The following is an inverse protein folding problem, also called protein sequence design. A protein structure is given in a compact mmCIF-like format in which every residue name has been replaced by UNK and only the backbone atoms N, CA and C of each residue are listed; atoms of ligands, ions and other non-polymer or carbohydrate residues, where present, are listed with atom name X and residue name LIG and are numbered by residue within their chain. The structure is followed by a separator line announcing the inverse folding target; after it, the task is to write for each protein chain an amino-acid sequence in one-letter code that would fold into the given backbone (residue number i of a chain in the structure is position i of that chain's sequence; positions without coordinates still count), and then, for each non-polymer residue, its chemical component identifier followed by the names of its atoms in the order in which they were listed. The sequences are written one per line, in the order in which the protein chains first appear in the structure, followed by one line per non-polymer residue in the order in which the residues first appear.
data_IF_646037623632
#
_entry.id   IF_646037623632
#
_cell.length_a   1.000
_cell.length_b   1.000
_cell.length_c   1.000
_cell.angle_alpha   90.00
_cell.angle_beta   90.00
_cell.angle_gamma   90.00
#
_symmetry.space_group_name_H-M   'P 1'
#
loop_
_entity.id
_entity.type
_entity.pdbx_description
1 polymer ?
#
# COMPACT_ATOMS: atom_id res chain seq x y z
N UNK A 1 -5.66 27.26 62.39
CA UNK A 1 -5.76 28.17 61.59
C UNK A 1 -4.66 28.67 60.69
N UNK A 2 -4.02 28.62 59.50
CA UNK A 2 -2.92 29.12 58.55
C UNK A 2 -1.53 28.42 59.12
N UNK A 3 -0.63 28.26 57.56
CA UNK A 3 -0.72 28.64 56.62
C UNK A 3 0.46 27.77 55.99
N UNK A 4 0.16 26.74 54.75
CA UNK A 4 1.73 25.94 53.90
C UNK A 4 2.16 27.30 52.88
N UNK A 5 3.66 27.31 53.31
CA UNK A 5 4.30 27.91 52.24
C UNK A 5 4.42 26.80 51.08
N UNK A 6 3.66 27.07 49.74
CA UNK A 6 4.47 26.84 48.40
C UNK A 6 5.86 27.26 48.12
N UNK A 7 6.43 26.21 47.84
CA UNK A 7 7.80 26.41 47.49
C UNK A 7 7.90 25.54 46.18
N UNK A 8 8.67 26.71 45.40
CA UNK A 8 8.38 26.34 43.68
C UNK A 8 9.45 25.14 43.06
N UNK A 9 8.55 24.66 42.52
CA UNK A 9 9.72 24.01 40.92
C UNK A 9 10.23 24.88 40.35
N UNK A 10 11.53 25.09 40.91
CA UNK A 10 12.95 24.79 39.30
C UNK A 10 13.40 23.83 38.81
N UNK A 11 12.46 23.55 37.52
CA UNK A 11 13.13 22.50 36.46
C UNK A 11 14.47 22.78 36.16
N UNK A 12 15.63 22.50 36.53
CA UNK A 12 16.82 22.61 35.96
C UNK A 12 16.66 21.44 35.41
N UNK A 13 17.20 22.00 33.92
CA UNK A 13 17.09 20.46 32.81
C UNK A 13 18.92 20.50 33.04
N UNK A 14 18.98 19.33 33.67
CA UNK A 14 20.03 18.24 33.75
C UNK A 14 20.16 18.03 32.68
N UNK A 15 21.33 18.30 31.12
CA UNK A 15 21.28 17.98 30.58
C UNK A 15 22.16 17.09 30.68
N UNK A 16 21.78 15.62 30.26
CA UNK A 16 22.50 14.49 30.49
C UNK A 16 23.54 14.17 29.40
N UNK A 17 25.06 15.01 29.62
CA UNK A 17 25.86 14.88 28.66
C UNK A 17 26.58 13.81 29.14
N UNK A 18 26.45 12.85 28.13
CA UNK A 18 27.42 11.61 27.43
C UNK A 18 28.64 10.94 28.22
N UNK A 19 27.96 9.84 28.91
CA UNK A 19 29.09 9.04 29.79
C UNK A 19 29.15 7.89 28.84
N UNK A 20 29.04 7.81 27.39
CA UNK A 20 29.15 6.91 26.07
C UNK A 20 30.45 6.95 25.18
N UNK A 21 32.14 6.83 25.82
CA UNK A 21 33.09 6.60 25.20
C UNK A 21 33.01 4.92 24.85
N UNK A 22 32.40 5.20 23.15
CA UNK A 22 32.20 3.75 22.74
C UNK A 22 30.96 3.89 21.64
N UNK A 23 30.58 3.34 20.82
CA UNK A 23 29.63 3.64 20.08
C UNK A 23 28.68 2.52 20.18
N UNK A 24 27.52 2.91 21.06
CA UNK A 24 26.57 1.57 21.29
C UNK A 24 26.58 0.24 20.39
N UNK A 25 26.91 -0.49 20.77
CA UNK A 25 26.72 -1.91 20.49
C UNK A 25 25.81 -2.80 20.91
N UNK A 26 25.03 -3.22 19.52
CA UNK A 26 23.96 -4.36 19.81
C UNK A 26 23.93 -6.06 19.18
N UNK A 27 23.77 -6.89 19.75
CA UNK A 27 24.63 -7.96 19.05
C UNK A 27 23.49 -8.74 19.13
N UNK A 28 22.35 -9.32 18.29
CA UNK A 28 21.69 -10.64 18.10
C UNK A 28 22.54 -11.73 17.95
N UNK A 29 22.38 -12.77 19.17
CA UNK A 29 22.84 -14.36 18.58
C UNK A 29 21.46 -15.22 18.02
N UNK A 30 21.70 -15.66 17.02
CA UNK A 30 20.77 -16.04 16.30
C UNK A 30 20.26 -17.50 16.44
N UNK A 31 19.37 -18.29 15.95
CA UNK A 31 19.01 -19.47 16.63
C UNK A 31 20.31 -21.04 16.43
N UNK A 32 21.03 -20.23 15.46
CA UNK A 32 22.61 -20.90 14.80
C UNK A 32 23.44 -20.72 16.04
N UNK A 33 23.70 -19.64 17.05
CA UNK A 33 24.45 -19.57 17.54
C UNK A 33 25.58 -18.68 17.32
N UNK A 34 24.84 -18.12 15.98
CA UNK A 34 25.72 -17.09 15.04
C UNK A 34 25.43 -15.30 15.90
N UNK A 35 27.06 -14.64 16.00
CA UNK A 35 26.24 -13.09 16.91
C UNK A 35 26.03 -12.43 14.95
N UNK A 36 25.18 -11.09 15.15
CA UNK A 36 25.58 -10.31 14.50
C UNK A 36 25.12 -8.71 15.23
N UNK A 37 26.48 -8.09 14.99
CA UNK A 37 26.01 -7.09 15.44
C UNK A 37 25.15 -5.81 14.93
N UNK A 38 24.34 -4.82 14.91
CA UNK A 38 23.11 -4.49 14.19
C UNK A 38 24.25 -2.84 13.86
N UNK A 39 24.32 -2.65 12.98
CA UNK A 39 24.43 -1.14 12.98
C UNK A 39 23.76 -0.11 13.96
N UNK A 40 24.43 1.09 14.98
CA UNK A 40 24.29 2.12 15.83
C UNK A 40 22.78 3.05 14.97
N UNK A 41 23.26 3.34 14.22
CA UNK A 41 22.18 4.30 13.00
C UNK A 41 21.16 3.53 12.81
N UNK A 42 20.41 2.17 12.90
CA UNK A 42 19.49 1.74 12.65
C UNK A 42 18.74 1.58 13.80
N UNK A 43 19.02 1.13 15.21
CA UNK A 43 18.36 0.80 16.27
C UNK A 43 16.99 1.27 16.84
N UNK A 44 16.40 2.48 16.05
CA UNK A 44 15.70 2.85 16.66
C UNK A 44 14.28 2.54 15.54
N UNK A 45 15.03 1.64 14.43
CA UNK A 45 14.34 0.74 13.40
C UNK A 45 13.55 -0.23 13.93
N UNK A 46 14.35 -0.94 15.09
CA UNK A 46 14.26 -1.83 15.54
C UNK A 46 13.13 -2.15 17.06
N UNK A 47 12.06 -1.90 17.16
CA UNK A 47 10.92 -1.88 18.34
C UNK A 47 11.66 -2.90 19.50
N UNK A 48 12.28 -4.20 18.80
CA UNK A 48 12.75 -5.27 19.32
C UNK A 48 13.72 -4.50 20.42
N UNK A 49 14.73 -3.72 19.97
CA UNK A 49 16.17 -3.22 20.29
C UNK A 49 15.77 -2.44 21.09
N UNK A 50 15.15 -1.55 20.98
CA UNK A 50 14.23 -0.13 21.65
C UNK A 50 13.83 -0.16 22.85
N UNK A 51 12.81 -1.55 23.27
CA UNK A 51 12.22 -2.26 24.43
C UNK A 51 13.10 -3.03 25.43
N UNK A 52 14.60 -3.59 24.81
CA UNK A 52 15.06 -3.73 25.34
C UNK A 52 16.29 -3.16 26.22
N UNK A 53 16.46 -2.32 25.34
CA UNK A 53 17.50 -1.54 25.73
C UNK A 53 16.74 -0.13 26.92
N UNK A 54 15.54 0.22 26.86
CA UNK A 54 14.80 1.15 27.87
C UNK A 54 14.60 0.28 29.19
N UNK A 55 14.32 -1.43 29.00
CA UNK A 55 13.91 -2.23 30.07
C UNK A 55 15.19 -2.75 30.76
N UNK A 56 16.31 -2.43 30.32
CA UNK A 56 17.41 -3.31 30.86
C UNK A 56 19.06 -2.64 30.38
N UNK A 57 19.63 -1.36 30.94
CA UNK A 57 20.23 -0.34 31.21
C UNK A 57 21.69 -0.78 30.18
N UNK A 58 22.03 -1.79 30.51
CA UNK A 58 23.30 -2.45 29.92
C UNK A 58 23.57 -3.65 29.05
N UNK A 59 22.47 -4.08 28.71
CA UNK A 59 22.45 -5.19 27.62
C UNK A 59 22.61 -4.99 25.78
N UNK A 60 24.21 -5.44 25.90
CA UNK A 60 24.48 -5.18 24.58
C UNK A 60 24.49 -6.55 23.87
N UNK A 61 23.92 -7.44 24.31
CA UNK A 61 23.54 -8.82 23.81
C UNK A 61 22.31 -9.60 24.11
N UNK A 62 21.67 -10.27 22.78
CA UNK A 62 20.55 -10.83 23.27
C UNK A 62 20.26 -11.80 22.54
N UNK A 63 20.12 -13.32 23.05
CA UNK A 63 19.76 -14.85 22.21
C UNK A 63 18.20 -14.47 21.87
N UNK A 64 18.34 -14.82 20.61
CA UNK A 64 16.31 -14.38 20.02
C UNK A 64 16.27 -15.96 20.72
N UNK A 65 15.00 -15.84 21.02
CA UNK A 65 13.84 -16.92 21.84
C UNK A 65 13.53 -18.20 20.64
N UNK A 66 13.74 -19.08 21.22
CA UNK A 66 13.36 -20.12 20.70
C UNK A 66 11.73 -20.78 19.87
N UNK A 67 10.89 -19.46 20.71
CA UNK A 67 10.21 -19.44 19.01
C UNK A 67 10.12 -18.25 18.31
N UNK A 68 11.50 -17.39 18.07
CA UNK A 68 11.32 -16.17 17.08
C UNK A 68 11.32 -17.27 15.99
N UNK A 69 11.02 -16.69 14.80
CA UNK A 69 10.92 -17.31 13.19
C UNK A 69 12.77 -17.59 12.56
N UNK A 70 12.61 -17.59 11.84
CA UNK A 70 13.97 -18.36 11.67
C UNK A 70 14.94 -16.89 10.48
N UNK A 71 15.30 -16.79 12.12
CA UNK A 71 15.74 -14.73 12.04
C UNK A 71 17.68 -15.61 11.91
N UNK A 72 18.41 -15.70 10.97
CA UNK A 72 19.29 -16.11 10.75
C UNK A 72 20.24 -14.97 10.14
N UNK A 73 21.78 -14.59 9.82
CA UNK A 73 22.33 -13.31 9.15
C UNK A 73 22.20 -13.49 8.09
N UNK A 74 21.29 -14.17 7.09
CA UNK A 74 21.20 -13.76 6.22
C UNK A 74 19.58 -12.95 6.01
N UNK A 75 18.83 -12.83 6.93
CA UNK A 75 17.54 -12.57 6.70
C UNK A 75 18.00 -11.16 7.46
N UNK A 76 18.93 -10.89 8.29
CA UNK A 76 19.27 -9.90 9.44
C UNK A 76 20.14 -9.29 8.52
N UNK A 77 20.61 -9.58 7.57
CA UNK A 77 21.76 -9.09 6.36
C UNK A 77 20.73 -8.09 5.20
N UNK A 78 19.45 -9.09 4.86
CA UNK A 78 18.67 -8.43 3.91
C UNK A 78 17.82 -7.27 4.24
N UNK A 79 17.46 -6.85 5.54
CA UNK A 79 16.85 -5.99 6.55
C UNK A 79 17.52 -5.07 6.70
N UNK A 80 18.82 -5.15 6.85
CA UNK A 80 19.69 -3.92 7.10
C UNK A 80 19.97 -3.41 6.13
N UNK A 81 20.66 -4.09 4.59
CA UNK A 81 21.22 -3.78 3.03
C UNK A 81 19.75 -2.83 2.89
N UNK A 82 18.41 -2.96 3.05
CA UNK A 82 17.31 -2.59 2.59
C UNK A 82 17.60 -0.96 3.45
N UNK A 83 17.60 -1.12 4.72
CA UNK A 83 17.37 0.31 5.51
C UNK A 83 18.16 0.94 5.67
N UNK A 84 19.65 0.59 4.82
CA UNK A 84 20.84 1.44 4.45
C UNK A 84 20.26 2.01 3.01
N UNK A 85 19.78 1.30 2.31
CA UNK A 85 19.46 1.64 1.09
C UNK A 85 18.18 2.74 0.90
N UNK A 86 17.48 2.36 2.32
CA UNK A 86 16.02 3.37 2.27
C UNK A 86 16.63 4.79 2.76
N UNK A 87 17.89 5.08 3.41
CA UNK A 87 18.66 5.70 4.26
C UNK A 87 19.09 6.93 2.90
N UNK A 88 19.73 6.18 2.33
CA UNK A 88 20.44 6.32 1.23
C UNK A 88 19.56 7.32 0.00
N UNK A 89 18.58 6.40 -0.35
CA UNK A 89 17.80 6.78 -0.97
C UNK A 89 16.66 8.42 -0.79
N UNK A 90 16.41 7.86 0.65
CA UNK A 90 15.71 9.56 1.48
C UNK A 90 16.44 10.38 1.06
N UNK A 91 17.81 10.51 1.51
CA UNK A 91 18.24 11.90 1.30
C UNK A 91 18.75 12.80 -0.39
N UNK A 92 18.08 11.60 -1.09
CA UNK A 92 17.80 11.82 -2.58
C UNK A 92 16.58 12.48 -2.96
N UNK A 93 15.50 11.68 -2.43
CA UNK A 93 14.23 12.36 -2.42
C UNK A 93 14.00 13.80 -1.56
N UNK A 94 14.77 14.06 -0.59
CA UNK A 94 14.26 15.40 0.58
C UNK A 94 15.53 16.10 -0.23
N UNK A 95 16.27 15.85 -0.63
CA UNK A 95 17.54 16.94 -1.79
C UNK A 95 16.64 17.62 -3.24
N UNK A 96 15.89 16.75 -3.51
CA UNK A 96 14.84 16.62 -4.67
C UNK A 96 13.78 17.91 -4.38
N UNK A 97 13.29 17.95 -3.38
CA UNK A 97 12.25 18.46 -2.42
C UNK A 97 12.22 19.85 -2.15
N UNK A 98 13.87 20.01 -1.81
CA UNK A 98 14.27 21.33 -0.92
C UNK A 98 14.91 22.53 -1.92
N UNK A 99 14.36 21.98 -3.61
CA UNK A 99 15.36 23.39 -4.14
C UNK A 99 14.39 24.37 -3.98
N UNK A 100 14.59 25.72 -3.44
CA UNK A 100 14.30 27.20 -3.69
C UNK A 100 13.58 27.55 -4.82
N UNK A 101 12.32 27.52 -5.65
CA UNK A 101 12.37 28.00 -6.67
C UNK A 101 11.16 27.36 -7.54
N UNK A 102 10.77 26.12 -6.75
CA UNK A 102 9.60 25.88 -7.54
C UNK A 102 8.09 25.63 -7.29
N UNK A 103 7.59 26.65 -6.97
CA UNK A 103 6.22 26.89 -6.86
C UNK A 103 5.65 27.93 -7.99
N UNK A 104 5.19 27.07 -9.23
CA UNK A 104 4.64 27.79 -9.88
C UNK A 104 4.71 26.23 -11.17
N UNK A 105 3.27 25.74 -11.42
CA UNK A 105 3.18 25.18 -12.64
C UNK A 105 4.07 24.67 -13.62
N UNK A 106 4.55 23.56 -13.56
CA UNK A 106 4.95 22.63 -15.25
C UNK A 106 5.67 21.95 -14.67
N UNK A 107 5.00 20.39 -14.98
CA UNK A 107 5.53 18.97 -14.86
C UNK A 107 6.55 18.86 -16.22
N UNK A 108 7.23 19.65 -16.48
CA UNK A 108 8.35 19.37 -17.18
C UNK A 108 9.61 19.72 -17.09
N UNK A 109 10.57 18.67 -16.75
CA UNK A 109 12.23 18.71 -16.68
C UNK A 109 12.60 18.26 -15.21
N UNK A 110 11.69 17.11 -14.67
CA UNK A 110 12.50 16.48 -13.92
C UNK A 110 13.42 15.48 -14.70
N UNK A 111 15.23 15.63 -14.62
CA UNK A 111 15.71 14.98 -15.28
C UNK A 111 15.56 12.97 -15.44
N UNK A 112 15.18 12.83 -16.47
CA UNK A 112 15.04 11.36 -17.13
C UNK A 112 15.36 10.61 -16.48
N UNK A 113 16.60 10.73 -15.50
CA UNK A 113 17.59 9.51 -15.45
C UNK A 113 17.41 9.19 -13.39
N UNK A 114 16.36 9.83 -13.21
CA UNK A 114 15.90 9.62 -11.69
C UNK A 114 14.45 8.20 -11.86
N UNK A 115 15.17 7.17 -10.98
CA UNK A 115 13.98 6.18 -11.09
C UNK A 115 13.03 6.49 -10.67
N UNK A 116 11.36 6.26 -10.78
CA UNK A 116 10.48 6.79 -10.52
C UNK A 116 10.19 6.32 -9.02
N UNK A 117 9.46 7.35 -8.59
CA UNK A 117 9.42 7.10 -6.93
C UNK A 117 8.68 5.77 -6.79
N UNK A 118 9.82 5.22 -5.70
CA UNK A 118 9.84 3.37 -5.24
C UNK A 118 9.99 2.53 -6.31
N UNK A 119 10.63 2.69 -7.31
CA UNK A 119 11.56 1.86 -8.37
C UNK A 119 12.25 1.57 -7.56
N UNK A 120 13.40 1.87 -6.77
CA UNK A 120 14.52 1.03 -5.84
C UNK A 120 13.89 0.67 -5.21
N UNK A 121 12.73 0.51 -4.78
CA UNK A 121 12.55 -0.55 -3.81
C UNK A 121 12.19 -1.93 -4.22
N UNK A 122 11.64 -1.86 -5.71
CA UNK A 122 11.06 -3.35 -6.42
C UNK A 122 12.72 -3.38 -7.25
N UNK A 123 13.01 -2.54 -7.23
CA UNK A 123 14.54 -3.39 -7.75
C UNK A 123 15.60 -3.88 -7.31
N UNK A 124 15.37 -3.47 -5.52
CA UNK A 124 15.83 -4.13 -4.52
C UNK A 124 15.56 -5.13 -4.27
N UNK A 125 14.02 -5.65 -3.73
CA UNK A 125 13.52 -7.03 -3.74
C UNK A 125 13.55 -8.03 -4.61
N UNK A 126 13.37 -7.29 -6.20
CA UNK A 126 13.88 -8.25 -7.38
C UNK A 126 15.17 -8.90 -7.21
N UNK A 127 16.20 -8.56 -6.36
CA UNK A 127 17.43 -9.27 -6.69
C UNK A 127 17.26 -10.67 -5.71
N UNK A 128 16.44 -10.87 -5.00
CA UNK A 128 16.22 -11.86 -4.08
C UNK A 128 14.97 -12.73 -4.50
N UNK A 129 15.23 -14.20 -3.92
CA UNK A 129 14.29 -15.29 -4.38
C UNK A 129 13.38 -15.13 -3.44
N UNK A 130 12.16 -15.72 -3.71
CA UNK A 130 11.04 -15.21 -2.92
C UNK A 130 10.83 -15.89 -1.97
N UNK A 131 11.67 -17.03 -0.97
CA UNK A 131 11.62 -17.69 0.23
C UNK A 131 12.76 -16.82 1.26
N UNK A 132 13.58 -16.10 0.11
CA UNK A 132 14.07 -15.29 1.12
C UNK A 132 13.63 -14.02 1.55
N UNK A 133 12.60 -13.63 0.64
CA UNK A 133 12.01 -12.15 1.04
C UNK A 133 10.91 -12.87 2.04
N UNK A 134 10.24 -13.98 2.19
CA UNK A 134 9.19 -14.17 3.30
C UNK A 134 9.78 -14.36 4.46
N UNK A 135 11.04 -15.39 4.54
CA UNK A 135 11.80 -14.97 5.82
C UNK A 135 12.27 -14.42 6.44
N UNK A 136 12.80 -13.16 5.37
CA UNK A 136 12.43 -11.90 5.85
C UNK A 136 11.78 -11.20 6.38
N UNK A 137 10.61 -11.18 5.89
CA UNK A 137 9.59 -10.64 6.80
C UNK A 137 8.96 -11.33 7.54
N UNK A 138 8.79 -12.47 8.07
CA UNK A 138 8.41 -13.28 9.21
C UNK A 138 9.92 -12.97 10.60
N UNK A 139 11.39 -12.44 10.20
CA UNK A 139 11.75 -12.08 11.17
C UNK A 139 12.14 -10.28 11.29
N UNK A 140 11.92 -9.54 10.29
CA UNK A 140 11.24 -8.11 10.59
C UNK A 140 10.21 -7.63 11.53
N UNK A 141 8.75 -8.60 11.20
CA UNK A 141 7.97 -8.28 11.72
C UNK A 141 7.99 -8.68 13.42
N UNK A 142 8.53 -9.62 13.65
CA UNK A 142 9.24 -10.03 14.93
C UNK A 142 9.99 -9.32 15.39
N UNK A 143 11.37 -8.63 14.83
CA UNK A 143 11.81 -7.66 15.38
C UNK A 143 11.45 -6.22 16.01
N UNK A 144 10.39 -6.07 14.74
CA UNK A 144 9.77 -5.24 14.97
C UNK A 144 10.03 -3.55 13.86
N UNK A 145 10.32 -4.19 12.78
CA UNK A 145 11.31 -3.16 11.74
C UNK A 145 10.03 -3.13 10.36
N UNK A 146 9.11 -2.38 11.24
CA UNK A 146 8.17 -1.62 10.40
C UNK A 146 8.47 -0.84 8.39
N UNK A 147 9.95 -0.43 9.07
CA UNK A 147 10.13 0.67 7.51
C UNK A 147 10.82 -0.37 6.74
N UNK A 148 10.55 -1.90 6.99
CA UNK A 148 11.10 -2.94 6.05
C UNK A 148 9.78 -3.81 5.77
N UNK A 149 9.16 -3.81 6.68
CA UNK A 149 8.10 -4.62 6.78
C UNK A 149 6.88 -4.30 5.55
N UNK A 150 6.25 -2.78 5.52
CA UNK A 150 5.29 -2.50 4.51
C UNK A 150 5.72 -1.83 3.56
N UNK A 151 7.05 -1.30 2.90
CA UNK A 151 7.36 -1.77 1.49
C UNK A 151 7.41 -3.26 0.80
N UNK A 152 8.11 -3.81 1.80
CA UNK A 152 7.90 -5.43 1.39
C UNK A 152 6.54 -5.98 0.84
N UNK A 153 5.44 -5.76 2.09
CA UNK A 153 4.00 -5.76 1.75
C UNK A 153 3.78 -5.17 0.39
N UNK A 154 3.95 -3.79 0.88
CA UNK A 154 3.81 -3.11 -0.60
C UNK A 154 3.94 -3.83 -1.98
N UNK A 155 5.46 -3.88 -2.40
CA UNK A 155 5.74 -4.55 -3.48
C UNK A 155 5.33 -6.16 -3.59
N UNK A 156 4.53 -7.05 -2.74
CA UNK A 156 4.54 -8.40 -2.78
C UNK A 156 2.78 -8.39 -3.15
N UNK A 157 2.52 -7.22 -2.91
CA UNK A 157 0.91 -6.71 -3.18
C UNK A 157 1.05 -6.23 -5.22
N UNK A 158 1.70 -5.28 -5.36
CA UNK A 158 1.76 -4.97 -6.48
C UNK A 158 2.53 -6.05 -7.70
N UNK A 159 3.07 -7.25 -6.61
CA UNK A 159 3.48 -8.69 -7.80
C UNK A 159 2.55 -9.51 -7.65
N UNK A 160 1.31 -9.51 -7.11
CA UNK A 160 0.02 -10.33 -7.27
C UNK A 160 -0.88 -9.89 -8.08
N UNK A 161 -1.04 -8.18 -7.91
CA UNK A 161 -1.82 -7.55 -9.13
C UNK A 161 -1.25 -7.31 -10.60
N UNK A 162 0.20 -7.62 -10.83
CA UNK A 162 0.78 -8.14 -12.19
C UNK A 162 0.56 -9.37 -12.39
N UNK A 163 0.78 -10.55 -11.79
CA UNK A 163 0.03 -12.10 -12.04
C UNK A 163 -1.33 -12.04 -12.60
N UNK A 164 -1.60 -12.38 -14.16
CA UNK A 164 -2.60 -13.00 -14.65
C UNK A 164 -2.83 -14.12 -14.42
N UNK A 165 -2.51 -15.00 -13.70
CA UNK A 165 -3.07 -16.62 -13.86
C UNK A 165 -2.74 -16.40 -12.15
N UNK A 166 -4.10 -17.22 -11.70
CA UNK A 166 -3.86 -18.52 -10.24
C UNK A 166 -2.79 -19.35 -10.10
N UNK A 167 -2.69 -19.68 -11.22
CA UNK A 167 -1.27 -20.77 -11.15
C UNK A 167 0.11 -20.27 -10.74
N UNK A 168 0.02 -19.23 -11.42
CA UNK A 168 1.76 -18.23 -11.43
C UNK A 168 1.44 -17.79 -10.16
N UNK A 169 0.42 -17.41 -9.58
CA UNK A 169 0.15 -16.69 -8.11
C UNK A 169 0.07 -17.95 -7.07
N UNK A 170 -0.08 -19.28 -7.29
CA UNK A 170 -0.45 -20.21 -6.05
C UNK A 170 1.68 -19.96 -6.16
N UNK A 171 1.80 -20.68 -7.41
CA UNK A 171 3.18 -20.90 -7.66
C UNK A 171 4.30 -19.63 -6.55
N UNK A 172 3.84 -18.10 -7.12
CA UNK A 172 4.61 -16.90 -6.49
C UNK A 172 4.14 -16.76 -5.06
N UNK A 173 3.26 -17.48 -4.05
CA UNK A 173 2.62 -17.77 -3.08
C UNK A 173 2.93 -18.82 -2.16
N UNK A 174 3.67 -19.81 -3.05
CA UNK A 174 4.44 -20.99 -2.01
C UNK A 174 3.27 -22.06 -2.00
N UNK A 175 1.69 -21.84 -2.49
CA UNK A 175 1.14 -22.95 -2.15
C UNK A 175 1.23 -24.31 -2.94
N UNK A 176 2.23 -25.23 -2.03
CA UNK A 176 1.91 -26.64 -2.43
C UNK A 176 0.37 -27.24 -3.35
N UNK A 177 0.08 -27.24 -4.25
CA UNK A 177 -1.13 -27.58 -4.66
C UNK A 177 -1.56 -29.03 -4.14
N UNK A 178 -2.07 -29.26 -2.44
CA UNK A 178 -2.63 -30.18 -1.86
C UNK A 178 -3.76 -30.55 -3.16
N UNK A 179 -3.80 -31.49 -3.15
CA UNK A 179 -4.69 -32.33 -4.38
C UNK A 179 -6.39 -32.29 -3.57
N UNK A 180 -6.91 -32.02 -3.11
CA UNK A 180 -7.78 -31.54 -2.30
C UNK A 180 -8.23 -29.79 -2.78
N UNK A 181 -6.66 -28.93 -2.12
CA UNK A 181 -6.97 -27.19 -2.62
C UNK A 181 -7.08 -27.22 -3.96
N UNK A 182 -6.64 -28.15 -5.14
CA UNK A 182 -6.96 -27.97 -6.32
C UNK A 182 -8.68 -28.18 -7.01
N UNK A 183 -9.42 -29.02 -6.03
CA UNK A 183 -10.29 -29.32 -6.54
C UNK A 183 -11.62 -28.37 -5.84
N UNK A 184 -11.40 -27.70 -4.72
CA UNK A 184 -11.86 -26.37 -4.08
C UNK A 184 -11.42 -25.47 -5.25
N UNK A 185 -10.60 -25.24 -5.46
CA UNK A 185 -10.15 -24.05 -6.52
C UNK A 185 -10.51 -24.42 -7.83
N UNK A 186 -10.84 -25.19 -8.83
CA UNK A 186 -11.60 -25.72 -9.70
C UNK A 186 -12.93 -25.63 -9.44
N UNK A 187 -13.45 -25.46 -8.40
CA UNK A 187 -15.08 -24.90 -8.22
C UNK A 187 -15.02 -24.17 -7.88
N UNK A 188 -14.11 -23.12 -7.42
CA UNK A 188 -14.11 -22.03 -7.16
C UNK A 188 -13.91 -21.15 -8.55
N UNK A 189 -13.39 -21.83 -9.23
CA UNK A 189 -12.97 -21.03 -10.81
C UNK A 189 -14.04 -21.37 -11.49
N UNK A 190 -14.63 -22.51 -11.01
CA UNK A 190 -16.29 -22.49 -11.82
C UNK A 190 -17.68 -21.64 -11.89
N UNK A 191 -17.36 -21.38 -10.53
CA UNK A 191 -18.66 -20.27 -9.38
C UNK A 191 -18.27 -19.28 -10.33
N UNK A 192 -17.25 -18.28 -10.29
CA UNK A 192 -16.33 -17.13 -10.93
C UNK A 192 -16.91 -16.84 -12.05
N UNK A 193 -16.15 -17.91 -12.70
CA UNK A 193 -16.91 -18.16 -14.22
C UNK A 193 -17.93 -17.90 -14.78
N UNK A 194 -19.00 -19.05 -13.65
CA UNK A 194 -20.65 -18.78 -13.96
C UNK A 194 -21.37 -17.43 -13.56
N UNK A 195 -20.89 -16.53 -12.58
CA UNK A 195 -21.22 -15.54 -11.97
C UNK A 195 -21.02 -14.38 -12.88
N UNK A 196 -19.43 -14.31 -13.72
CA UNK A 196 -18.84 -13.37 -14.93
C UNK A 196 -20.08 -13.11 -15.77
N UNK A 197 -20.27 -14.69 -16.28
CA UNK A 197 -21.57 -14.80 -17.42
C UNK A 197 -22.81 -14.14 -16.74
N UNK A 198 -23.10 -14.52 -15.89
CA UNK A 198 -24.63 -14.11 -15.34
C UNK A 198 -24.54 -12.57 -15.35
N UNK A 199 -23.31 -12.13 -15.00
CA UNK A 199 -23.30 -10.80 -14.83
C UNK A 199 -23.11 -10.27 -15.66
N UNK A 200 -22.42 -10.49 -17.06
CA UNK A 200 -22.40 -10.07 -18.34
C UNK A 200 -23.98 -9.83 -18.67
N UNK A 201 -24.66 -10.95 -19.00
CA UNK A 201 -25.57 -11.44 -19.21
C UNK A 201 -26.82 -10.63 -18.90
N UNK A 202 -27.08 -10.24 -17.45
CA UNK A 202 -27.57 -9.01 -16.53
C UNK A 202 -27.39 -7.50 -17.65
N UNK A 203 -26.10 -7.63 -17.76
CA UNK A 203 -25.59 -5.74 -18.76
C UNK A 203 -25.81 -5.94 -20.04
N UNK A 204 -26.12 -7.39 -20.73
CA UNK A 204 -26.52 -6.93 -21.74
C UNK A 204 -27.96 -7.04 -22.26
N UNK A 205 -28.56 -7.84 -21.01
CA UNK A 205 -30.10 -7.09 -21.09
C UNK A 205 -31.04 -6.13 -20.19
N UNK A 206 -29.91 -5.54 -19.79
CA UNK A 206 -30.41 -3.54 -19.13
C UNK A 206 -29.85 -2.90 -20.13
N UNK A 207 -28.91 -3.08 -21.19
CA UNK A 207 -28.25 -2.84 -22.64
C UNK A 207 -29.37 -2.73 -23.57
N UNK A 208 -30.21 -3.84 -23.74
CA UNK A 208 -31.29 -3.97 -24.59
C UNK A 208 -32.26 -3.16 -24.07
N UNK A 209 -32.92 -3.55 -22.91
CA UNK A 209 -33.83 -2.58 -22.39
C UNK A 209 -34.13 -0.62 -22.50
N UNK A 210 -32.67 -0.51 -22.65
CA UNK A 210 -32.08 0.66 -22.43
C UNK A 210 -32.33 1.38 -23.79
N UNK A 211 -31.87 0.54 -24.79
CA UNK A 211 -32.03 0.72 -26.39
C UNK A 211 -33.62 0.93 -26.81
N UNK A 212 -33.87 -0.38 -26.12
CA UNK A 212 -35.73 -0.28 -26.75
C UNK A 212 -36.67 1.04 -25.85
N UNK A 213 -36.01 1.65 -24.74
CA UNK A 213 -36.74 2.51 -24.25
C UNK A 213 -36.45 4.00 -25.18
N UNK A 214 -35.00 3.72 -25.09
CA UNK A 214 -35.14 5.00 -25.91
C UNK A 214 -35.47 4.94 -27.49
N UNK A 215 -35.47 4.13 -28.49
CA UNK A 215 -35.88 3.78 -29.17
C UNK A 215 -37.66 4.27 -29.24
N UNK A 216 -38.52 3.86 -28.28
CA UNK A 216 -40.32 4.39 -27.93
C UNK A 216 -40.12 5.77 -27.46
N UNK A 217 -39.03 6.35 -27.04
CA UNK A 217 -38.89 7.82 -26.63
C UNK A 217 -38.73 8.66 -27.77
N UNK A 218 -38.38 7.98 -28.81
CA UNK A 218 -37.34 9.02 -29.82
C UNK A 218 -39.14 8.41 -31.09
N UNK A 219 -39.80 7.42 -31.10
CA UNK A 219 -40.80 7.32 -31.63
C UNK A 219 -41.74 8.31 -31.22
N UNK A 220 -41.58 8.42 -30.10
CA UNK A 220 -42.80 9.10 -29.49
C UNK A 220 -42.44 10.76 -29.59
N UNK A 221 -41.34 11.15 -29.99
CA UNK A 221 -40.95 12.43 -29.69
C UNK A 221 -41.09 12.99 -31.39
N UNK A 222 -40.66 12.00 -32.04
CA UNK A 222 -41.00 12.01 -33.80
C UNK A 222 -42.80 12.49 -33.61
N UNK A 223 -43.76 11.44 -32.99
CA UNK A 223 -45.52 11.29 -32.70
C UNK A 223 -45.58 12.70 -32.41
N UNK A 224 -45.25 13.37 -31.63
CA UNK A 224 -45.66 14.49 -30.99
C UNK A 224 -44.85 15.57 -31.62
N UNK A 225 -44.17 15.68 -32.31
CA UNK A 225 -43.47 16.68 -33.48
C UNK A 225 -44.05 16.99 -34.80
N UNK A 226 -44.57 15.48 -35.02
CA UNK A 226 -45.60 15.66 -36.01
C UNK A 226 -47.20 15.67 -36.38
N UNK A 227 -47.61 15.58 -34.96
CA UNK A 227 -48.97 16.18 -34.16
C UNK A 227 -48.91 17.24 -34.10
N UNK A 228 -47.83 18.13 -33.65
CA UNK A 228 -47.73 20.22 -33.69
C UNK A 228 -47.56 20.67 -35.18
N UNK A 229 -46.78 19.47 -36.47
CA UNK A 229 -47.01 20.31 -37.75
C UNK A 229 -48.17 19.98 -38.74
N UNK A 230 -49.47 19.53 -38.17
CA UNK A 230 -50.50 19.32 -38.73
C UNK A 230 -51.31 20.72 -38.22
N UNK A 231 -51.89 20.87 -39.87
CA UNK A 231 -52.19 22.16 -40.45
C UNK A 231 -53.72 22.17 -39.49
N UNK A 232 -54.41 22.91 -39.00
CA UNK A 232 -55.70 23.08 -38.18
C UNK A 232 -56.67 23.17 -39.46
N UNK A 233 -57.05 21.99 -39.73
CA UNK A 233 -58.03 21.76 -40.82
C UNK A 233 -59.58 22.41 -40.63
N UNK A 234 -59.54 23.94 -40.89
CA UNK A 234 -60.82 24.43 -41.15
C UNK A 234 -62.36 24.56 -39.81
N UNK A 235 -61.76 25.95 -39.42
CA UNK A 235 -63.59 25.80 -39.13
C UNK A 235 -64.09 27.12 -39.96
N UNK A 236 -64.92 26.81 -40.49
CA UNK A 236 -66.03 27.78 -41.32
C UNK A 236 -66.50 28.77 -40.93
N UNK A 237 -66.59 29.65 -41.35
CA UNK A 237 -67.91 30.73 -41.38
C UNK A 237 -68.42 31.78 -40.24
N UNK A 238 -69.14 32.96 -40.62
CA UNK A 238 -70.10 33.43 -39.86
C UNK A 238 -69.89 34.39 -38.59
N UNK A 239 -69.53 35.97 -38.52
CA UNK A 239 -70.64 36.79 -38.47
C UNK A 239 -70.31 37.94 -38.25
N UNK A 240 -70.35 38.71 -39.46
CA UNK A 240 -70.41 40.43 -40.20
C UNK A 240 -72.32 40.92 -39.42
N UNK A 241 -71.80 41.49 -38.26
CA UNK A 241 -72.69 42.10 -37.59
C UNK A 241 -72.78 43.60 -38.10
N UNK A 242 -73.22 44.09 -39.02
CA UNK A 242 -73.98 45.42 -38.99
C UNK A 242 -75.23 45.53 -39.03
N UNK A 243 -75.75 46.36 -37.57
CA UNK A 243 -76.95 46.71 -37.28
C UNK A 243 -76.36 47.90 -37.12
N UNK A 244 -77.55 49.04 -37.78
CA UNK A 244 -77.49 50.61 -38.13
C UNK A 244 -76.71 51.68 -37.02
#
# INVERSE_FOLDING_TARGET
MAATPVGSVTRGSQHVEHKYMGSPKFIFVTRGNEEFEVPSQFFDKFAFIKNFIDTYDDVKKVQLPPNAPKTEREQLNIIIKFLGSAAANKTIDDELMNQPGNSSMQYENIPSDSPPKGQWIKDFFDKFQRYQLFEAIESANFLGVIDFVDPLAEYIAQKITEIKSSEEMAEFLGYEREEEMREQFEKFKLENEEAHREQAEKEEKEAQKMKEEEEKRFKAEEAWSEALNEPDAENEDDDEIGLP
#
